data_IF_767960598348
#
_entry.id   IF_767960598348
#
_cell.length_a   1.000
_cell.length_b   1.000
_cell.length_c   1.000
_cell.angle_alpha   90.00
_cell.angle_beta   90.00
_cell.angle_gamma   90.00
#
_symmetry.space_group_name_H-M   'P 1'
#
loop_
_entity.id
_entity.type
_entity.pdbx_description
1 polymer ?
#
# COMPACT_ATOMS: atom_id res chain seq x y z
N UNK A 1 7.12 15.31 34.80
CA UNK A 1 6.41 15.74 33.27
C UNK A 1 6.69 15.16 32.21
N UNK A 2 5.94 14.20 31.85
CA UNK A 2 5.61 13.44 30.80
C UNK A 2 6.57 13.55 29.36
N UNK A 3 7.22 12.58 28.88
CA UNK A 3 8.30 12.60 27.87
C UNK A 3 8.18 11.34 27.52
N UNK A 4 7.39 10.75 27.11
CA UNK A 4 6.80 8.99 27.29
C UNK A 4 6.77 9.20 25.09
N UNK A 5 7.16 8.22 25.23
CA UNK A 5 7.36 7.54 23.91
C UNK A 5 6.89 7.72 22.58
N UNK A 6 8.09 7.54 21.70
CA UNK A 6 8.20 7.56 20.57
C UNK A 6 9.11 6.29 19.88
N UNK A 7 8.73 5.48 20.92
CA UNK A 7 9.88 3.83 20.43
C UNK A 7 8.89 3.63 19.53
N UNK A 8 8.95 4.13 17.96
CA UNK A 8 8.60 3.02 16.76
C UNK A 8 9.80 2.20 16.77
N UNK A 9 9.01 0.94 17.21
CA UNK A 9 10.06 -0.80 16.69
C UNK A 9 9.30 -0.70 15.56
N UNK A 10 10.46 -0.92 14.31
CA UNK A 10 10.78 -1.44 13.20
C UNK A 10 10.25 -3.12 13.14
N UNK A 11 9.26 -3.60 13.86
CA UNK A 11 8.66 -4.95 13.94
C UNK A 11 7.62 -4.73 13.07
N UNK A 12 8.35 -5.99 12.02
CA UNK A 12 7.20 -6.99 11.33
C UNK A 12 6.73 -6.11 9.88
N UNK A 13 7.18 -5.28 8.90
CA UNK A 13 6.64 -5.78 7.90
C UNK A 13 6.52 -6.82 7.43
N UNK A 14 5.56 -7.59 7.26
CA UNK A 14 5.31 -9.05 7.16
C UNK A 14 6.01 -8.85 5.23
N UNK A 15 7.09 -8.57 4.93
CA UNK A 15 6.93 -8.41 3.28
C UNK A 15 6.24 -10.04 2.57
N UNK A 16 5.63 -9.19 2.26
CA UNK A 16 4.41 -10.08 1.21
C UNK A 16 6.33 -10.74 -0.12
N UNK A 17 6.13 -11.82 -0.16
CA UNK A 17 7.36 -12.55 -1.24
C UNK A 17 7.25 -11.88 -2.53
N UNK A 18 6.09 -11.35 -2.68
CA UNK A 18 5.47 -11.47 -4.44
C UNK A 18 6.67 -9.92 -4.82
N UNK A 19 6.89 -9.33 -3.92
CA UNK A 19 7.36 -7.61 -4.12
C UNK A 19 8.57 -7.33 -3.31
N UNK A 20 9.42 -7.15 -4.23
CA UNK A 20 10.86 -5.97 -3.37
C UNK A 20 10.40 -5.19 -3.16
N UNK A 21 11.75 -5.00 -1.63
CA UNK A 21 11.41 -3.64 -0.93
C UNK A 21 11.24 -2.81 -1.43
N UNK A 22 11.66 -2.06 -2.61
CA UNK A 22 11.94 -0.91 -3.21
C UNK A 22 10.57 -0.81 -4.34
N UNK A 23 9.80 -1.68 -4.72
CA UNK A 23 8.42 -2.03 -5.29
C UNK A 23 7.27 -1.57 -4.09
N UNK A 24 7.96 -2.32 -3.77
CA UNK A 24 7.01 -1.97 -1.98
C UNK A 24 6.61 -0.64 -1.24
N UNK A 25 7.56 -0.25 -1.47
CA UNK A 25 8.04 1.11 -0.77
C UNK A 25 7.27 2.19 -1.92
N UNK A 26 7.74 2.10 -3.06
CA UNK A 26 7.24 2.66 -4.24
C UNK A 26 5.44 2.79 -3.83
N UNK A 27 5.01 1.71 -3.77
CA UNK A 27 3.44 1.32 -4.03
C UNK A 27 2.74 2.01 -2.77
N UNK A 28 3.32 1.50 -1.25
CA UNK A 28 2.49 1.90 -0.44
C UNK A 28 2.90 3.47 -0.78
N UNK A 29 3.93 4.03 -1.16
CA UNK A 29 3.78 6.20 -0.64
C UNK A 29 3.06 6.28 -2.30
N UNK A 30 2.77 5.30 -3.14
CA UNK A 30 1.52 6.08 -4.38
C UNK A 30 -0.14 5.83 -3.21
N UNK A 31 0.21 5.19 -3.07
CA UNK A 31 -1.32 4.40 -2.16
C UNK A 31 -1.76 5.75 -1.08
N UNK A 32 -0.77 5.88 -0.37
CA UNK A 32 -0.43 7.04 0.67
C UNK A 32 -1.09 8.21 0.33
N UNK A 33 -0.51 8.83 -1.08
CA UNK A 33 -0.54 10.14 -1.35
C UNK A 33 -1.87 10.16 -2.31
N UNK A 34 -2.16 9.06 -2.87
CA UNK A 34 -3.30 8.77 -3.88
C UNK A 34 -4.65 8.96 -2.40
N UNK A 35 -4.80 8.17 -1.19
CA UNK A 35 -5.51 8.80 0.25
C UNK A 35 -5.78 9.93 0.00
N UNK A 36 -4.86 10.89 0.08
CA UNK A 36 -4.70 12.39 0.85
C UNK A 36 -5.30 12.75 -0.55
N UNK A 37 -4.75 13.03 -1.74
CA UNK A 37 -5.09 14.09 -2.61
C UNK A 37 -6.00 13.11 -3.45
N UNK A 38 -6.31 12.18 -3.58
CA UNK A 38 -7.24 11.18 -4.83
C UNK A 38 -6.89 12.42 -6.42
N UNK A 39 -5.67 12.77 -6.38
CA UNK A 39 -5.13 12.82 -7.36
C UNK A 39 -4.02 11.71 -8.03
N UNK A 40 -3.92 11.11 -9.20
CA UNK A 40 -3.39 10.57 -9.84
C UNK A 40 -1.44 11.03 -9.31
N UNK A 41 -0.75 9.88 -8.94
CA UNK A 41 0.32 10.09 -8.91
C UNK A 41 1.44 9.95 -10.11
N UNK A 42 2.36 10.57 -9.88
CA UNK A 42 3.52 10.91 -11.16
C UNK A 42 4.95 10.35 -9.82
N UNK A 43 6.04 10.45 -11.05
CA UNK A 43 7.52 9.73 -10.61
C UNK A 43 8.20 10.85 -9.67
N UNK A 44 7.86 12.53 -10.25
CA UNK A 44 8.65 13.95 -9.86
C UNK A 44 8.06 13.78 -8.85
N UNK A 45 6.43 13.86 -8.28
CA UNK A 45 5.93 14.07 -7.32
C UNK A 45 6.56 13.04 -6.02
N UNK A 46 6.64 11.86 -6.57
CA UNK A 46 7.17 10.64 -5.79
C UNK A 46 8.79 10.77 -5.27
N UNK A 47 9.17 11.26 -6.02
CA UNK A 47 10.49 11.29 -6.04
C UNK A 47 11.11 12.52 -4.85
N UNK A 48 10.03 13.12 -4.41
CA UNK A 48 9.83 14.50 -3.59
C UNK A 48 9.25 14.14 -1.75
N UNK A 49 8.18 12.81 -1.94
CA UNK A 49 7.54 12.38 -0.89
C UNK A 49 8.82 11.39 -0.13
N UNK A 50 8.91 10.77 -1.09
CA UNK A 50 9.53 9.28 -0.62
C UNK A 50 11.11 9.92 -0.41
N UNK A 51 11.21 9.23 1.30
CA UNK A 51 12.71 9.95 2.73
C UNK A 51 13.73 9.03 1.14
N UNK A 52 13.63 8.42 0.51
CA UNK A 52 14.88 7.76 0.15
C UNK A 52 15.17 7.82 -1.18
N UNK A 53 16.57 8.28 -1.50
CA UNK A 53 17.33 8.79 -3.13
C UNK A 53 17.06 7.71 -4.44
N UNK A 54 15.55 7.78 -4.64
CA UNK A 54 15.06 7.06 -5.78
C UNK A 54 14.96 8.13 -6.62
N UNK A 55 15.68 8.24 -8.24
CA UNK A 55 15.60 9.11 -9.01
C UNK A 55 14.25 8.83 -9.90
N UNK A 56 13.41 9.76 -10.31
CA UNK A 56 12.09 9.94 -11.61
C UNK A 56 12.19 8.80 -11.98
N UNK A 57 13.26 8.42 -12.56
CA UNK A 57 13.53 7.46 -13.62
C UNK A 57 13.31 6.11 -13.62
N UNK A 58 14.03 5.67 -12.05
CA UNK A 58 14.52 4.65 -11.16
C UNK A 58 12.49 4.30 -10.86
N UNK A 59 11.86 5.44 -10.18
CA UNK A 59 10.31 5.45 -9.82
C UNK A 59 9.82 5.01 -11.08
N UNK A 60 9.95 5.38 -12.44
CA UNK A 60 9.27 5.63 -13.37
C UNK A 60 9.19 3.92 -13.71
N UNK A 61 10.42 2.99 -13.57
CA UNK A 61 10.43 1.89 -14.30
C UNK A 61 9.73 1.21 -12.83
N UNK A 62 9.82 1.26 -11.94
CA UNK A 62 8.92 0.35 -11.06
C UNK A 62 7.64 0.61 -10.99
N UNK A 63 7.14 1.93 -11.49
CA UNK A 63 5.37 1.93 -11.27
C UNK A 63 5.34 1.18 -12.83
N UNK A 64 5.81 1.12 -13.84
CA UNK A 64 5.84 0.45 -15.10
C UNK A 64 5.63 -1.02 -14.67
N UNK A 65 6.69 -1.75 -13.97
CA UNK A 65 6.56 -2.87 -13.51
C UNK A 65 5.71 -3.84 -12.28
N UNK A 66 5.09 -2.30 -11.24
CA UNK A 66 3.82 -2.38 -10.49
C UNK A 66 2.55 -2.28 -11.77
N UNK A 67 2.79 -1.51 -13.03
CA UNK A 67 1.27 -1.86 -13.54
C UNK A 67 1.04 -3.08 -14.31
N UNK A 68 2.04 -3.21 -14.35
CA UNK A 68 2.29 -4.76 -15.39
C UNK A 68 1.54 -6.40 -14.47
N UNK A 69 2.04 -5.81 -13.17
CA UNK A 69 1.74 -6.76 -12.44
C UNK A 69 0.32 -6.74 -11.81
N UNK A 70 -0.37 -5.30 -12.33
CA UNK A 70 -1.86 -5.22 -12.11
C UNK A 70 -2.09 -4.21 -10.86
N UNK A 71 -0.95 -4.06 -10.21
CA UNK A 71 -1.29 -3.36 -8.81
C UNK A 71 -1.70 -1.48 -9.13
N UNK A 72 -1.20 -1.18 -10.22
CA UNK A 72 -1.20 0.59 -10.77
C UNK A 72 -1.89 0.18 -12.04
N UNK A 73 -2.67 1.14 -12.11
CA UNK A 73 -3.72 1.56 -13.63
C UNK A 73 -3.09 2.97 -14.42
N UNK A 74 -3.03 3.06 -15.67
CA UNK A 74 -3.02 4.57 -16.09
C UNK A 74 -4.40 4.99 -15.92
N UNK A 75 -4.07 6.33 -15.58
CA UNK A 75 -5.39 7.40 -15.59
C UNK A 75 -5.27 7.78 -17.10
N UNK A 76 -4.53 8.41 -17.49
CA UNK A 76 -4.09 8.31 -18.89
C UNK A 76 -2.88 8.67 -19.16
N UNK A 77 -2.06 8.87 -20.82
CA UNK A 77 -1.07 8.88 -21.09
C UNK A 77 -0.06 9.91 -20.76
N UNK A 78 -0.23 10.64 -19.97
CA UNK A 78 0.39 12.06 -18.97
C UNK A 78 0.06 12.27 -17.64
N UNK A 79 -0.82 11.51 -17.19
CA UNK A 79 -1.75 12.05 -15.58
C UNK A 79 -1.33 10.88 -14.79
N UNK A 80 -0.17 10.34 -14.78
CA UNK A 80 0.50 9.52 -13.84
C UNK A 80 0.08 8.42 -13.44
N UNK A 81 -0.19 7.25 -12.21
CA UNK A 81 -0.67 6.13 -11.78
C UNK A 81 -2.20 5.97 -10.51
N UNK A 82 -2.89 5.70 -10.82
CA UNK A 82 -3.85 4.95 -9.50
C UNK A 82 -3.39 3.72 -9.18
N UNK A 83 -3.20 3.59 -7.91
CA UNK A 83 -3.83 2.16 -7.28
C UNK A 83 -5.17 1.56 -7.25
N UNK A 84 -5.02 0.29 -8.06
CA UNK A 84 -6.28 -0.81 -8.32
C UNK A 84 -6.91 -1.30 -6.86
N UNK A 85 -7.75 -1.98 -6.95
CA UNK A 85 -8.44 -3.14 -5.24
C UNK A 85 -7.11 -3.94 -4.87
N UNK A 86 -6.73 -4.04 -6.00
CA UNK A 86 -5.43 -5.36 -5.73
C UNK A 86 -4.38 -4.47 -4.88
N UNK A 87 -3.92 -3.66 -5.47
CA UNK A 87 -2.89 -2.43 -4.51
C UNK A 87 -3.49 -2.36 -3.26
N UNK A 88 -4.18 -1.94 -2.93
CA UNK A 88 -5.40 -1.44 -1.77
C UNK A 88 -5.17 -2.78 -1.20
N UNK A 89 -5.40 -4.21 -1.38
CA UNK A 89 -5.39 -5.20 -0.85
C UNK A 89 -4.24 -5.60 -0.28
N UNK A 90 -3.02 -5.16 -0.94
CA UNK A 90 -1.82 -5.71 -0.75
C UNK A 90 -1.29 -5.00 0.36
N UNK A 91 -1.86 -3.34 0.62
CA UNK A 91 -1.31 -2.25 1.29
C UNK A 91 -2.03 -2.77 2.90
N UNK A 92 -2.94 -3.24 2.49
CA UNK A 92 -3.77 -3.26 4.53
C UNK A 92 -3.15 -4.70 4.62
N UNK A 93 -2.91 -5.50 3.89
CA UNK A 93 -2.13 -7.24 4.26
C UNK A 93 -1.36 -6.75 4.97
N UNK A 94 -0.06 -5.59 4.22
CA UNK A 94 1.39 -5.27 4.52
C UNK A 94 1.06 -4.71 6.11
N UNK A 95 -0.20 -3.87 6.44
CA UNK A 95 0.01 -3.22 7.72
C UNK A 95 -0.16 -4.32 8.70
N UNK A 96 0.81 -3.96 9.60
CA UNK A 96 1.52 -4.87 10.86
C UNK A 96 -0.05 -5.29 11.35
N UNK A 97 -1.05 -4.71 11.76
CA UNK A 97 -1.96 -4.97 12.41
C UNK A 97 -3.38 -5.45 11.75
N UNK A 98 -3.81 -6.65 11.57
CA UNK A 98 -5.17 -7.24 11.47
C UNK A 98 -6.24 -6.49 12.46
N UNK A 99 -7.19 -5.95 12.00
CA UNK A 99 -8.12 -5.34 13.33
C UNK A 99 -8.81 -6.41 13.87
N UNK A 100 -8.72 -6.97 15.29
CA UNK A 100 -8.86 -7.95 15.58
C UNK A 100 -10.38 -8.40 15.39
N UNK A 101 -10.79 -9.32 14.95
CA UNK A 101 -12.18 -9.19 14.35
C UNK A 101 -13.12 -9.24 15.69
N UNK A 102 -14.17 -8.90 16.06
CA UNK A 102 -14.50 -9.33 17.23
C UNK A 102 -15.48 -10.33 17.17
N UNK A 103 -14.76 -11.47 18.34
CA UNK A 103 -15.55 -12.70 18.28
C UNK A 103 -17.00 -13.21 17.96
N UNK A 104 -17.89 -12.13 18.08
CA UNK A 104 -19.39 -11.70 18.15
C UNK A 104 -19.49 -12.30 16.24
N UNK A 105 -18.67 -11.57 15.45
CA UNK A 105 -18.51 -11.62 13.99
C UNK A 105 -18.57 -13.02 13.44
N UNK A 106 -17.22 -13.32 13.94
CA UNK A 106 -17.28 -14.75 13.93
C UNK A 106 -18.24 -15.87 13.82
N UNK A 107 -18.99 -15.91 15.10
CA UNK A 107 -19.92 -16.27 15.74
C UNK A 107 -21.48 -16.42 14.45
N UNK A 108 -21.58 -15.15 14.14
CA UNK A 108 -22.73 -14.86 13.21
C UNK A 108 -22.33 -15.18 11.70
N UNK A 109 -21.33 -15.55 11.31
CA UNK A 109 -20.79 -16.09 10.30
C UNK A 109 -21.05 -17.64 10.11
N UNK A 110 -20.50 -18.32 11.29
CA UNK A 110 -20.90 -20.02 11.17
C UNK A 110 -22.18 -20.40 11.37
N UNK A 111 -23.08 -19.14 11.69
CA UNK A 111 -24.68 -20.06 11.56
C UNK A 111 -25.35 -19.47 9.87
N UNK A 112 -24.98 -18.97 8.87
CA UNK A 112 -25.07 -18.70 7.99
C UNK A 112 -25.01 -20.08 6.82
N UNK A 113 -23.26 -20.36 7.21
CA UNK A 113 -23.26 -21.76 6.71
C UNK A 113 -24.04 -23.09 6.44
N UNK A 114 -25.32 -23.06 7.23
CA UNK A 114 -25.99 -24.34 7.33
C UNK A 114 -27.53 -24.51 7.21
N UNK A 115 -27.80 -23.55 6.40
CA UNK A 115 -29.07 -22.88 5.62
C UNK A 115 -28.94 -23.01 4.06
N UNK A 116 -28.19 -24.16 3.52
CA UNK A 116 -27.82 -24.75 2.17
C UNK A 116 -27.47 -25.99 1.92
#
# INVERSE_FOLDING_TARGET
>A
MIKTLIGIEKKGVRHSLVLNERAQLVLNSIIENYIQSSEPIGSRTLSKSIGVALSPATIRNIMSDLAELGYLIQSHTSAGRVPTDKAYRFYVNSLATPPSVPEQIKQKISQVSNEQ
#
